data_IF_621544905861
#
_entry.id   IF_621544905861
#
_cell.length_a   1.000
_cell.length_b   1.000
_cell.length_c   1.000
_cell.angle_alpha   90.00
_cell.angle_beta   90.00
_cell.angle_gamma   90.00
#
_symmetry.space_group_name_H-M   'P 1'
#
loop_
_entity.id
_entity.type
_entity.pdbx_description
1 polymer ?
#
# COMPACT_ATOMS: atom_id res chain seq x y z
N UNK A 1 59.37 8.51 -13.87
CA UNK A 1 59.38 9.21 -14.97
C UNK A 1 59.54 8.58 -16.33
N UNK A 2 58.74 8.37 -16.99
CA UNK A 2 58.17 9.29 -18.04
C UNK A 2 56.98 8.21 -18.77
N UNK A 3 55.84 7.93 -18.51
CA UNK A 3 55.26 7.15 -19.59
C UNK A 3 54.74 8.49 -20.68
N UNK A 4 55.46 9.12 -21.67
CA UNK A 4 55.24 10.21 -22.37
C UNK A 4 53.68 9.24 -22.53
N UNK A 5 52.81 10.23 -23.12
CA UNK A 5 51.54 10.52 -23.71
C UNK A 5 51.44 9.89 -25.20
N UNK A 6 50.65 8.67 -25.76
CA UNK A 6 49.93 9.09 -27.15
C UNK A 6 48.64 9.16 -26.94
N UNK A 7 47.95 10.24 -26.71
CA UNK A 7 46.68 10.50 -26.62
C UNK A 7 46.69 10.36 -28.29
N UNK A 8 46.09 9.32 -29.39
CA UNK A 8 45.44 9.13 -30.72
C UNK A 8 44.13 9.03 -30.25
N UNK A 9 43.42 9.78 -30.10
CA UNK A 9 42.16 10.19 -30.43
C UNK A 9 41.65 9.97 -31.50
N UNK A 10 41.19 8.68 -32.03
CA UNK A 10 40.33 7.87 -32.87
C UNK A 10 39.23 8.49 -32.22
N UNK A 11 38.66 9.77 -33.08
CA UNK A 11 37.24 10.17 -32.86
C UNK A 11 35.97 8.85 -32.96
N UNK A 12 35.24 8.50 -32.09
CA UNK A 12 33.37 8.31 -32.20
C UNK A 12 33.00 7.23 -32.60
N UNK A 13 32.84 6.24 -31.46
CA UNK A 13 31.92 5.56 -31.58
C UNK A 13 31.21 5.07 -30.14
N UNK A 14 30.44 6.27 -29.54
CA UNK A 14 29.69 5.44 -28.43
C UNK A 14 29.28 3.94 -28.06
N UNK A 15 29.48 3.36 -27.47
CA UNK A 15 29.02 2.28 -26.81
C UNK A 15 29.38 2.22 -25.49
N UNK A 16 28.35 2.95 -24.98
CA UNK A 16 27.65 2.78 -23.11
C UNK A 16 27.12 1.56 -23.33
N UNK A 17 27.49 -0.03 -23.67
CA UNK A 17 26.91 -0.85 -23.29
C UNK A 17 26.91 -1.63 -22.21
N UNK A 18 26.47 -1.07 -20.94
CA UNK A 18 26.15 -2.21 -19.97
C UNK A 18 25.03 -1.62 -19.32
N UNK A 19 24.09 -3.09 -19.84
CA UNK A 19 22.70 -3.24 -19.55
C UNK A 19 22.43 -3.53 -18.53
N UNK A 20 21.93 -2.45 -17.07
CA UNK A 20 21.10 -2.68 -16.38
C UNK A 20 21.50 -3.75 -15.45
N UNK A 21 21.44 -4.33 -14.16
CA UNK A 21 21.60 -5.59 -12.90
C UNK A 21 19.95 -5.79 -13.20
N UNK A 22 19.91 -6.98 -13.47
CA UNK A 22 18.81 -7.55 -13.30
C UNK A 22 18.23 -7.71 -12.13
N UNK A 23 17.27 -6.45 -11.61
CA UNK A 23 16.26 -6.82 -10.57
C UNK A 23 15.55 -8.28 -10.82
N UNK A 24 15.55 -9.40 -10.52
CA UNK A 24 14.41 -10.24 -11.35
C UNK A 24 12.94 -10.09 -10.61
N UNK A 25 11.96 -9.49 -11.23
CA UNK A 25 10.93 -9.19 -11.36
C UNK A 25 10.33 -9.91 -11.91
N UNK A 26 10.17 -11.51 -11.58
CA UNK A 26 9.73 -12.15 -12.20
C UNK A 26 8.18 -12.40 -11.80
N UNK A 27 7.39 -12.36 -13.05
CA UNK A 27 5.91 -11.97 -12.87
C UNK A 27 5.60 -13.56 -12.60
N UNK A 28 4.83 -13.97 -11.48
CA UNK A 28 4.52 -15.49 -11.31
C UNK A 28 3.72 -15.60 -12.33
N UNK A 29 4.09 -16.37 -13.46
CA UNK A 29 2.76 -16.65 -14.60
C UNK A 29 1.52 -17.85 -13.64
N UNK A 30 0.74 -17.58 -13.71
CA UNK A 30 -0.98 -17.90 -14.25
C UNK A 30 -0.61 -19.23 -14.18
N UNK A 31 -0.89 -19.74 -12.56
CA UNK A 31 -1.95 -21.19 -12.21
C UNK A 31 -3.03 -20.48 -11.26
N UNK A 32 -4.24 -20.52 -12.40
CA UNK A 32 -5.26 -19.64 -10.70
C UNK A 32 -5.78 -18.33 -10.83
N UNK A 33 -5.98 -17.69 -11.85
CA UNK A 33 -6.40 -16.44 -11.60
C UNK A 33 -7.87 -15.94 -11.04
N UNK A 34 -7.57 -15.90 -9.90
CA UNK A 34 -8.58 -15.69 -8.64
C UNK A 34 -8.18 -14.03 -8.92
N UNK A 35 -9.65 -13.26 -9.95
CA UNK A 35 -9.99 -12.63 -9.92
C UNK A 35 -9.80 -11.22 -8.69
N UNK A 36 -8.81 -10.57 -8.71
CA UNK A 36 -8.71 -9.55 -7.40
C UNK A 36 -10.06 -9.20 -6.65
N UNK A 37 -10.49 -9.90 -5.37
CA UNK A 37 -11.75 -9.59 -4.49
C UNK A 37 -12.87 -7.96 -5.16
N UNK A 38 -13.47 -8.25 -5.39
CA UNK A 38 -14.05 -6.95 -5.70
C UNK A 38 -14.89 -6.27 -4.99
N UNK A 39 -15.27 -7.29 -3.81
CA UNK A 39 -15.91 -6.92 -2.17
C UNK A 39 -14.79 -7.13 -1.15
N UNK A 40 -14.57 -6.30 -0.09
CA UNK A 40 -13.97 -6.60 1.34
C UNK A 40 -14.72 -6.11 1.81
N UNK A 41 -14.10 -6.32 3.62
CA UNK A 41 -15.17 -6.01 4.48
C UNK A 41 -13.64 -5.95 5.73
N UNK A 42 -13.55 -4.76 6.23
CA UNK A 42 -12.65 -4.76 7.28
C UNK A 42 -13.46 -4.52 8.40
N UNK A 43 -13.17 -5.09 9.74
CA UNK A 43 -13.45 -4.75 11.04
C UNK A 43 -12.52 -4.04 11.77
N UNK A 44 -12.79 -2.73 11.89
CA UNK A 44 -11.89 -1.65 12.85
C UNK A 44 -12.24 -1.77 14.65
N UNK A 45 -10.92 -1.57 15.00
CA UNK A 45 -11.74 -1.37 16.40
C UNK A 45 -11.32 0.01 16.73
N UNK A 46 -11.59 1.11 16.81
CA UNK A 46 -11.35 2.59 17.24
C UNK A 46 -11.16 2.83 18.90
N UNK A 47 -10.80 4.18 19.35
CA UNK A 47 -11.18 4.82 20.68
C UNK A 47 -11.66 5.93 19.82
N UNK A 48 -13.05 6.45 20.52
CA UNK A 48 -13.82 7.51 20.31
C UNK A 48 -12.86 8.77 21.38
N UNK A 49 -12.77 9.83 20.78
CA UNK A 49 -12.50 11.09 21.26
C UNK A 49 -14.04 11.99 21.59
N UNK A 50 -13.46 12.83 22.53
CA UNK A 50 -14.10 13.79 22.89
C UNK A 50 -15.01 14.79 22.30
N UNK A 51 -14.57 14.98 20.38
CA UNK A 51 -15.04 15.58 19.46
C UNK A 51 -16.02 14.61 18.64
N UNK A 52 -16.17 13.58 19.00
CA UNK A 52 -16.98 12.61 18.29
C UNK A 52 -15.86 11.67 17.29
N UNK A 53 -14.69 12.32 17.31
CA UNK A 53 -13.68 11.33 16.37
C UNK A 53 -13.24 9.91 16.58
N UNK A 54 -12.23 9.58 15.83
CA UNK A 54 -12.20 8.22 16.12
C UNK A 54 -10.66 8.37 16.35
N UNK A 55 -9.97 7.64 16.85
CA UNK A 55 -8.46 7.79 17.33
C UNK A 55 -8.04 6.26 18.09
N UNK A 56 -6.64 6.00 17.45
CA UNK A 56 -5.89 4.73 18.01
C UNK A 56 -6.87 3.50 17.37
N UNK A 57 -7.12 3.68 16.00
CA UNK A 57 -7.57 2.59 15.29
C UNK A 57 -6.80 1.73 14.70
N UNK A 58 -7.39 0.51 14.68
CA UNK A 58 -6.80 -0.93 14.66
C UNK A 58 -7.40 -2.14 13.47
N UNK A 59 -7.12 -2.22 12.73
CA UNK A 59 -7.64 -3.49 12.06
C UNK A 59 -7.53 -4.93 12.95
N UNK A 60 -8.54 -5.24 13.12
CA UNK A 60 -9.04 -6.76 13.94
C UNK A 60 -9.29 -7.48 12.74
N UNK A 61 -9.92 -7.07 11.95
CA UNK A 61 -9.85 -8.42 10.72
C UNK A 61 -9.99 -7.74 9.34
N UNK A 62 -9.76 -8.14 7.79
CA UNK A 62 -9.71 -8.12 7.02
C UNK A 62 -9.76 -9.41 6.06
N UNK A 63 -10.73 -9.11 5.23
CA UNK A 63 -11.47 -10.29 4.64
C UNK A 63 -12.27 -9.67 3.00
N UNK A 64 -11.47 -10.62 2.09
CA UNK A 64 -10.03 -11.54 2.08
C UNK A 64 -9.02 -10.31 2.71
N UNK A 65 -8.41 -11.83 3.81
CA UNK A 65 -7.25 -11.02 3.88
C UNK A 65 -6.10 -10.92 2.56
N UNK A 66 -4.54 -9.70 3.12
CA UNK A 66 -3.56 -9.35 2.25
C UNK A 66 -4.16 -8.53 1.08
N UNK A 67 -5.31 -7.99 0.93
CA UNK A 67 -5.67 -6.86 -0.56
C UNK A 67 -5.74 -5.59 -0.58
N UNK A 68 -5.12 -5.13 1.04
CA UNK A 68 -5.01 -3.76 1.36
C UNK A 68 -6.38 -2.76 1.75
N UNK A 69 -7.11 -3.37 2.09
CA UNK A 69 -8.62 -3.02 2.22
C UNK A 69 -8.14 -2.38 3.73
N UNK A 70 -7.72 -3.08 4.84
CA UNK A 70 -7.08 -2.55 6.13
C UNK A 70 -6.61 -1.18 5.75
N UNK A 71 -6.12 -0.86 4.95
CA UNK A 71 -5.17 0.30 4.75
C UNK A 71 -6.43 1.60 4.11
N UNK A 72 -7.10 1.20 3.48
CA UNK A 72 -8.10 1.84 3.02
C UNK A 72 -8.49 2.35 3.90
N UNK A 73 -9.31 1.08 4.80
CA UNK A 73 -10.39 1.09 5.71
C UNK A 73 -10.16 1.79 6.74
N UNK A 74 -8.54 2.40 7.35
CA UNK A 74 -7.92 3.07 8.18
C UNK A 74 -7.72 4.70 7.95
N UNK A 75 -7.96 4.69 6.13
CA UNK A 75 -7.67 6.14 5.70
C UNK A 75 -9.22 6.70 5.94
N UNK A 76 -10.40 5.90 5.97
CA UNK A 76 -11.92 5.83 6.37
C UNK A 76 -11.98 6.46 7.58
N UNK A 77 -11.49 5.51 8.38
CA UNK A 77 -11.56 5.99 9.55
C UNK A 77 -11.29 6.81 10.01
N UNK A 78 -10.48 7.75 9.52
CA UNK A 78 -9.91 9.10 10.30
C UNK A 78 -11.18 10.33 9.68
N UNK A 79 -11.68 10.34 8.51
CA UNK A 79 -12.55 11.05 8.31
C UNK A 79 -13.98 10.59 8.99
N UNK A 80 -13.72 9.61 9.95
CA UNK A 80 -15.37 8.80 10.39
C UNK A 80 -15.46 9.82 11.69
N UNK A 81 -17.08 9.81 11.93
CA UNK A 81 -17.71 10.52 12.81
C UNK A 81 -18.28 10.12 13.76
N UNK A 82 -18.57 9.35 14.87
CA UNK A 82 -19.92 9.00 15.63
C UNK A 82 -21.06 10.08 16.31
N UNK A 83 -22.21 9.42 16.10
CA UNK A 83 -23.24 10.45 16.36
C UNK A 83 -22.86 10.87 17.91
N UNK A 84 -22.81 12.12 18.86
CA UNK A 84 -23.05 12.20 19.83
C UNK A 84 -23.72 10.96 20.47
N UNK A 85 -23.20 10.28 21.83
CA UNK A 85 -23.82 9.31 22.38
C UNK A 85 -23.03 8.19 23.10
N UNK A 86 -21.67 8.36 22.57
CA UNK A 86 -20.91 6.92 22.88
C UNK A 86 -20.07 8.27 24.19
N UNK A 87 -19.29 7.10 25.17
CA UNK A 87 -18.64 7.77 25.97
C UNK A 87 -17.18 8.10 25.41
N UNK A 88 -16.27 9.39 25.76
CA UNK A 88 -15.16 9.30 25.18
C UNK A 88 -14.30 7.98 26.13
N UNK A 89 -13.41 7.52 25.43
CA UNK A 89 -12.62 6.51 25.46
C UNK A 89 -13.37 5.26 24.99
N UNK A 90 -14.36 5.04 24.89
CA UNK A 90 -14.63 4.14 24.51
C UNK A 90 -14.17 3.20 23.50
N UNK A 91 -13.96 1.93 23.45
CA UNK A 91 -13.54 1.38 22.19
C UNK A 91 -14.96 0.97 21.65
N UNK A 92 -14.60 1.44 20.04
CA UNK A 92 -15.88 0.85 19.40
C UNK A 92 -15.37 -0.26 18.03
N UNK A 93 -16.28 -0.89 17.34
CA UNK A 93 -16.08 -1.50 16.29
C UNK A 93 -16.87 -1.59 15.95
N UNK A 94 -16.73 -1.80 14.15
CA UNK A 94 -17.77 -1.24 13.19
C UNK A 94 -16.68 -1.48 11.96
N UNK A 95 -17.95 -2.11 10.92
CA UNK A 95 -17.29 -2.92 9.87
C UNK A 95 -17.14 -1.58 8.56
N UNK A 96 -16.31 -1.88 7.69
CA UNK A 96 -16.18 -1.02 6.55
C UNK A 96 -16.76 -2.46 5.35
N UNK A 97 -17.60 -1.93 4.36
CA UNK A 97 -17.82 -2.66 3.43
C UNK A 97 -17.57 -1.95 2.19
N UNK A 98 -16.03 -2.58 1.48
CA UNK A 98 -16.12 -1.82 0.27
C UNK A 98 -16.74 -2.83 -0.96
N UNK A 99 -17.34 -1.93 -1.85
CA UNK A 99 -17.79 -2.41 -3.14
C UNK A 99 -17.57 -1.72 -4.57
N UNK A 100 -16.75 -3.10 -5.31
CA UNK A 100 -15.97 -2.04 -6.32
C UNK A 100 -17.14 -2.44 -7.78
N UNK A 101 -17.56 -1.57 -8.70
CA UNK A 101 -18.29 -1.74 -9.60
C UNK A 101 -16.82 -1.90 -10.52
N UNK A 102 -17.38 -2.72 -11.33
CA UNK A 102 -16.48 -2.97 -12.76
C UNK A 102 -15.92 -1.47 -13.17
#
# INVERSE_FOLDING_TARGET
MMRIGLCLALVGLALTAGCAGAVSNAPLSAENTVAAPRNGEVVLECRLASDGGLTACLVVSETPEGQGFGQAALGVAKNAKMKPGGAEGQRVRFAVRFRLSD
#
